data_IF_641662679512
#
_entry.id   IF_641662679512
#
_cell.length_a   1.000
_cell.length_b   1.000
_cell.length_c   1.000
_cell.angle_alpha   90.00
_cell.angle_beta   90.00
_cell.angle_gamma   90.00
#
_symmetry.space_group_name_H-M   'P 1'
#
loop_
_entity.id
_entity.type
_entity.pdbx_description
1 polymer ?
#
# COMPACT_ATOMS: atom_id res chain seq x y z
N UNK A 1 16.69 21.47 12.18
CA UNK A 1 16.07 20.66 13.41
C UNK A 1 15.09 19.62 12.38
N UNK A 2 15.17 18.14 12.53
CA UNK A 2 14.00 17.15 11.70
C UNK A 2 12.73 17.56 12.55
N UNK A 3 12.24 17.79 11.05
CA UNK A 3 10.46 18.17 11.55
C UNK A 3 10.20 17.09 11.96
N UNK A 4 9.33 16.52 13.39
CA UNK A 4 9.05 15.37 13.64
C UNK A 4 7.54 15.13 12.84
N UNK A 5 7.99 13.56 13.14
CA UNK A 5 6.86 12.90 12.09
C UNK A 5 5.64 13.11 13.11
N UNK A 6 4.38 13.37 12.54
CA UNK A 6 2.53 12.60 12.83
C UNK A 6 2.27 11.62 13.06
N UNK A 7 2.38 10.79 14.23
CA UNK A 7 1.62 9.49 14.50
C UNK A 7 0.49 9.44 14.31
N UNK A 8 0.05 8.73 13.66
CA UNK A 8 -1.56 8.15 13.08
C UNK A 8 -1.74 6.55 13.79
N UNK A 9 -2.76 6.13 14.27
CA UNK A 9 -3.32 4.79 14.90
C UNK A 9 -4.09 4.40 14.01
N UNK A 10 -4.51 2.99 13.44
CA UNK A 10 -5.71 2.49 12.73
C UNK A 10 -5.60 1.30 13.59
N UNK A 11 -7.14 1.24 13.97
CA UNK A 11 -7.74 -0.41 14.49
C UNK A 11 -8.28 -0.91 13.52
N UNK A 12 -7.65 -2.10 12.98
CA UNK A 12 -8.41 -2.30 11.38
C UNK A 12 -8.87 -3.42 11.73
N UNK A 13 -9.80 -3.90 11.33
CA UNK A 13 -10.86 -5.43 11.55
C UNK A 13 -10.97 -5.51 9.86
N UNK A 14 -10.04 -6.82 9.31
CA UNK A 14 -10.02 -7.32 8.40
C UNK A 14 -10.69 -8.33 7.94
N UNK A 15 -11.75 -8.06 7.32
CA UNK A 15 -12.29 -9.77 6.74
C UNK A 15 -12.27 -9.74 5.27
N UNK A 16 -11.15 -10.54 4.96
CA UNK A 16 -10.76 -11.07 3.97
C UNK A 16 -11.39 -12.16 3.17
N UNK A 17 -12.29 -12.48 2.58
CA UNK A 17 -12.91 -13.14 1.93
C UNK A 17 -12.54 -14.10 0.40
N UNK A 18 -11.43 -13.46 -0.40
CA UNK A 18 -11.13 -13.48 -0.85
C UNK A 18 -9.89 -14.95 -0.80
N UNK A 19 -9.14 -14.12 0.49
CA UNK A 19 -7.68 -15.23 1.41
C UNK A 19 -8.62 -16.17 2.13
N UNK A 20 -10.17 -15.94 2.43
CA UNK A 20 -10.44 -16.76 3.61
C UNK A 20 -9.86 -16.47 5.20
N UNK A 21 -9.14 -15.24 5.10
CA UNK A 21 -9.09 -14.55 6.60
C UNK A 21 -9.51 -13.72 6.77
N UNK A 22 -9.70 -13.47 8.45
CA UNK A 22 -9.68 -12.66 9.46
C UNK A 22 -8.98 -12.36 9.85
N UNK A 23 -8.38 -10.88 10.46
CA UNK A 23 -7.72 -10.01 10.56
C UNK A 23 -7.99 -8.80 11.86
N UNK A 24 -7.75 -9.10 13.05
CA UNK A 24 -7.72 -7.65 13.88
C UNK A 24 -6.33 -7.06 13.95
N UNK A 25 -5.76 -5.68 13.58
CA UNK A 25 -4.46 -5.60 14.00
C UNK A 25 -4.77 -3.87 14.73
N UNK A 26 -3.61 -3.55 14.96
CA UNK A 26 -3.58 -2.36 15.87
C UNK A 26 -2.42 -1.81 15.19
N UNK A 27 -2.22 -0.89 14.10
CA UNK A 27 -1.23 -0.53 13.17
C UNK A 27 -1.09 1.39 13.78
N UNK A 28 0.34 1.55 13.98
CA UNK A 28 0.67 2.87 14.24
C UNK A 28 1.67 3.31 12.88
N UNK A 29 1.01 4.25 12.47
CA UNK A 29 1.90 5.06 11.02
C UNK A 29 2.30 6.12 11.67
N UNK A 30 3.40 6.21 11.05
CA UNK A 30 4.44 7.57 11.48
C UNK A 30 4.25 8.32 9.90
N UNK A 31 3.70 9.42 10.04
CA UNK A 31 3.54 10.71 8.99
C UNK A 31 4.65 11.51 8.52
N UNK A 32 5.26 11.20 7.84
CA UNK A 32 7.02 12.03 7.78
C UNK A 32 6.06 13.64 6.85
N UNK A 33 6.55 14.87 7.65
CA UNK A 33 6.28 16.04 6.96
C UNK A 33 6.00 16.33 5.45
N UNK A 34 7.50 15.45 4.67
CA UNK A 34 6.69 15.67 3.71
C UNK A 34 5.72 14.53 2.76
N UNK A 35 4.85 14.06 3.46
CA UNK A 35 4.20 12.58 3.08
C UNK A 35 2.58 13.29 3.16
N UNK A 36 2.25 13.28 2.19
CA UNK A 36 0.92 13.53 1.78
C UNK A 36 -0.28 12.36 2.84
N UNK A 37 -1.48 13.17 3.17
CA UNK A 37 -2.41 12.47 3.67
C UNK A 37 -2.91 11.47 3.14
N UNK A 38 -3.49 11.39 1.26
CA UNK A 38 -3.56 10.68 0.25
C UNK A 38 -2.45 9.29 0.48
N UNK A 39 -1.07 9.60 0.61
CA UNK A 39 0.14 8.48 0.63
C UNK A 39 -0.15 8.12 1.65
N UNK A 40 0.01 8.71 2.93
CA UNK A 40 -0.26 7.64 4.02
C UNK A 40 -1.51 6.34 3.80
N UNK A 41 -2.65 6.87 3.50
CA UNK A 41 -3.69 6.64 3.74
C UNK A 41 -3.65 4.96 2.22
N UNK A 42 -2.77 5.43 0.87
CA UNK A 42 -3.03 4.10 0.01
C UNK A 42 -1.51 3.27 1.05
N UNK A 43 -0.86 3.67 1.85
CA UNK A 43 0.23 2.98 2.56
C UNK A 43 -0.99 1.74 3.44
N UNK A 44 -1.97 2.31 4.20
CA UNK A 44 -2.72 1.49 5.06
C UNK A 44 -3.87 0.73 3.76
N UNK A 45 -3.89 1.28 2.96
CA UNK A 45 -4.42 0.47 2.55
C UNK A 45 -3.96 -0.67 1.75
N UNK A 46 -2.55 -0.68 1.18
CA UNK A 46 -1.78 -1.44 0.62
C UNK A 46 -1.53 -2.51 1.48
N UNK A 47 -1.51 -2.24 3.00
CA UNK A 47 -1.33 -3.30 4.07
C UNK A 47 -2.78 -3.68 4.46
N UNK A 48 -3.85 -3.26 3.73
CA UNK A 48 -4.99 -3.70 4.49
C UNK A 48 -5.39 -4.92 3.47
N UNK A 49 -4.90 -4.85 1.71
CA UNK A 49 -4.92 -5.86 0.53
C UNK A 49 -4.16 -6.80 1.17
N UNK A 50 -2.84 -6.58 1.56
CA UNK A 50 -1.98 -8.09 1.84
C UNK A 50 -1.92 -8.11 3.32
N UNK A 51 -3.01 -7.99 3.95
CA UNK A 51 -3.27 -8.22 5.64
C UNK A 51 -2.86 -9.58 5.81
N UNK A 52 -1.69 -9.14 7.14
CA UNK A 52 -0.74 -9.70 7.42
C UNK A 52 -0.31 -9.78 9.02
N UNK A 53 -0.45 -10.61 10.01
CA UNK A 53 0.45 -10.04 11.40
C UNK A 53 1.85 -9.41 11.54
N UNK A 54 2.94 -9.93 10.36
CA UNK A 54 4.37 -10.33 10.50
C UNK A 54 4.60 -8.66 9.27
N UNK A 55 3.15 -8.00 8.77
CA UNK A 55 3.59 -7.22 7.66
C UNK A 55 3.94 -6.05 7.88
N UNK A 56 4.86 -5.18 7.92
CA UNK A 56 5.60 -4.25 8.56
C UNK A 56 5.39 -2.73 7.93
N UNK A 57 5.39 -1.58 8.41
CA UNK A 57 5.44 -0.55 7.96
C UNK A 57 6.57 -0.43 8.34
N UNK A 58 7.55 0.40 7.60
CA UNK A 58 9.27 0.82 7.41
C UNK A 58 9.76 2.34 7.38
N UNK A 59 10.44 2.81 7.12
CA UNK A 59 11.05 4.13 6.95
C UNK A 59 10.33 5.06 5.94
N UNK A 60 9.90 3.89 4.67
CA UNK A 60 9.82 4.20 3.22
C UNK A 60 10.25 5.36 2.28
N UNK A 61 10.01 6.40 2.43
CA UNK A 61 10.01 7.70 1.89
C UNK A 61 11.14 8.47 2.26
N UNK A 62 11.87 7.93 4.19
CA UNK A 62 12.43 8.25 4.55
C UNK A 62 14.29 7.68 4.44
N UNK A 63 14.41 6.66 4.05
CA UNK A 63 15.57 4.92 3.49
C UNK A 63 15.10 5.13 2.18
N UNK A 64 16.21 5.32 1.19
CA UNK A 64 16.54 4.56 0.08
C UNK A 64 16.65 3.20 -0.21
N UNK A 65 16.60 2.47 1.03
CA UNK A 65 17.24 1.03 1.27
C UNK A 65 15.56 0.09 1.83
N UNK A 66 14.80 0.78 2.34
CA UNK A 66 13.22 -0.17 2.50
C UNK A 66 12.00 0.51 1.95
N UNK A 67 11.60 -0.54 1.78
CA UNK A 67 10.18 -0.44 1.28
C UNK A 67 9.28 0.39 1.63
N UNK A 68 7.77 0.56 1.45
CA UNK A 68 6.99 1.57 2.33
C UNK A 68 6.53 0.19 3.11
N UNK A 69 6.49 -1.25 3.39
CA UNK A 69 6.10 -2.22 3.77
C UNK A 69 6.59 -3.42 3.65
N UNK A 70 7.21 -4.47 4.44
CA UNK A 70 7.35 -5.55 4.07
C UNK A 70 6.95 -7.02 4.86
N UNK A 71 6.84 -7.88 4.40
CA UNK A 71 6.41 -8.72 5.11
C UNK A 71 7.72 -10.11 5.05
N UNK A 72 7.98 -9.83 5.89
CA UNK A 72 9.67 -10.92 6.42
C UNK A 72 9.28 -12.33 7.17
N UNK A 73 10.07 -13.47 6.42
CA UNK A 73 9.93 -15.09 6.90
C UNK A 73 10.66 -15.41 7.85
N UNK A 74 10.98 -16.14 8.60
CA UNK A 74 11.51 -16.96 9.98
C UNK A 74 12.86 -16.38 9.67
N UNK A 75 13.69 -16.51 8.30
CA UNK A 75 15.02 -16.33 8.18
C UNK A 75 15.53 -14.81 7.91
N UNK A 76 14.72 -14.01 7.99
CA UNK A 76 14.68 -12.44 7.92
C UNK A 76 14.71 -12.37 6.15
N UNK A 77 14.63 -13.42 5.34
CA UNK A 77 14.09 -13.13 3.82
C UNK A 77 13.00 -12.24 3.51
N UNK A 78 12.65 -11.62 3.05
CA UNK A 78 11.83 -10.81 2.38
C UNK A 78 10.40 -11.55 1.49
N UNK A 79 9.20 -12.18 1.95
CA UNK A 79 8.43 -12.45 1.02
C UNK A 79 7.55 -11.14 0.58
N UNK A 80 6.89 -10.06 1.22
CA UNK A 80 6.25 -9.10 0.16
C UNK A 80 6.96 -7.82 0.51
N UNK A 81 7.28 -7.13 -0.70
CA UNK A 81 7.90 -5.82 -0.76
C UNK A 81 6.26 -5.05 -1.23
N UNK A 82 5.80 -4.27 -0.20
CA UNK A 82 4.66 -3.46 -0.91
C UNK A 82 5.91 -2.35 -1.33
N UNK A 83 5.74 -1.65 -2.40
CA UNK A 83 6.18 -0.30 -2.80
C UNK A 83 4.79 0.71 -3.39
N UNK A 84 5.04 2.14 -3.04
CA UNK A 84 4.18 2.97 -3.27
C UNK A 84 4.91 4.16 -4.12
N UNK A 85 4.05 4.47 -5.26
CA UNK A 85 3.71 5.99 -6.46
C UNK A 85 4.92 5.37 -7.65
N UNK A 86 5.61 5.72 -8.27
CA UNK A 86 6.19 5.66 -9.65
C UNK A 86 7.82 5.80 -9.58
N UNK A 87 8.09 4.22 -8.93
CA UNK A 87 9.68 4.20 -8.82
C UNK A 87 10.52 3.87 -10.18
N UNK A 88 11.75 4.26 -9.99
CA UNK A 88 12.47 4.20 -11.56
C UNK A 88 12.39 2.33 -11.52
N UNK A 89 13.43 2.06 -12.67
CA UNK A 89 13.56 0.92 -13.18
C UNK A 89 14.49 0.02 -12.35
N UNK A 90 15.52 1.20 -11.57
CA UNK A 90 16.54 0.57 -10.74
C UNK A 90 16.23 0.22 -9.52
N UNK A 91 14.94 0.84 -9.02
CA UNK A 91 14.19 0.57 -7.96
C UNK A 91 13.77 -0.42 -7.75
N UNK A 92 12.66 -0.65 -8.88
CA UNK A 92 12.30 -1.67 -8.91
C UNK A 92 12.68 -3.16 -9.14
N UNK A 93 13.46 -3.16 -9.84
CA UNK A 93 14.17 -4.07 -10.60
C UNK A 93 15.10 -4.23 -8.84
N UNK A 94 15.64 -3.74 -8.05
CA UNK A 94 15.86 -4.02 -6.39
C UNK A 94 14.92 -4.80 -6.09
N UNK A 95 13.86 -4.07 -5.67
CA UNK A 95 12.74 -5.03 -4.78
C UNK A 95 12.33 -6.62 -5.35
N UNK A 96 12.40 -6.41 -7.02
CA UNK A 96 12.30 -8.12 -7.14
C UNK A 96 13.24 -8.48 -6.74
N UNK A 97 14.11 -8.29 -7.18
CA UNK A 97 15.22 -9.31 -6.92
C UNK A 97 15.43 -9.87 -4.91
N UNK A 98 15.09 -8.97 -4.44
CA UNK A 98 15.19 -9.01 -2.92
C UNK A 98 14.06 -9.86 -2.07
N UNK A 99 12.94 -9.82 -2.89
CA UNK A 99 11.76 -10.13 -2.44
C UNK A 99 11.35 -11.19 -2.97
N UNK A 100 10.48 -11.85 -2.67
CA UNK A 100 10.10 -13.34 -3.22
C UNK A 100 8.56 -12.80 -4.09
N UNK A 101 7.90 -11.84 -4.02
CA UNK A 101 6.92 -11.17 -4.81
C UNK A 101 7.08 -9.64 -3.94
N UNK A 102 6.41 -8.67 -5.02
CA UNK A 102 6.45 -7.26 -5.23
C UNK A 102 5.33 -6.14 -5.52
N UNK A 103 4.62 -5.93 -4.52
CA UNK A 103 3.15 -5.16 -4.57
C UNK A 103 3.64 -3.70 -5.39
N UNK A 104 3.40 -3.10 -6.21
CA UNK A 104 3.79 -1.65 -6.45
C UNK A 104 2.29 -0.65 -6.56
N UNK A 105 1.97 0.17 -5.64
CA UNK A 105 0.57 0.78 -5.64
C UNK A 105 0.97 2.42 -5.98
N UNK A 106 0.71 2.69 -7.84
CA UNK A 106 0.91 3.53 -8.26
C UNK A 106 0.17 4.60 -8.63
N UNK A 107 -0.22 5.81 -8.35
CA UNK A 107 -1.32 6.97 -7.71
C UNK A 107 -0.90 8.09 -8.79
N UNK A 108 -1.79 9.20 -8.54
CA UNK A 108 -1.30 10.76 -9.88
C UNK A 108 -1.44 10.01 -11.08
N UNK A 109 -3.10 10.32 -11.58
CA UNK A 109 -3.45 9.83 -12.56
C UNK A 109 -2.77 10.38 -13.82
N UNK A 110 -2.58 11.37 -13.81
CA UNK A 110 -1.66 12.15 -15.18
C UNK A 110 -0.15 11.08 -15.31
N UNK A 111 0.45 11.77 -14.04
CA UNK A 111 1.68 10.71 -13.50
C UNK A 111 1.70 9.37 -13.98
N UNK A 112 1.24 8.82 -13.12
CA UNK A 112 0.79 7.48 -13.32
C UNK A 112 1.09 6.52 -14.43
N UNK A 113 0.04 7.16 -15.58
CA UNK A 113 -0.22 6.53 -16.68
C UNK A 113 0.51 7.13 -17.87
N UNK A 114 1.69 7.80 -18.06
CA UNK A 114 2.82 8.36 -18.60
C UNK A 114 4.06 7.56 -18.51
N UNK A 115 3.91 7.25 -16.80
CA UNK A 115 4.99 6.16 -16.49
C UNK A 115 4.56 5.08 -16.76
N UNK A 116 3.58 4.28 -16.78
CA UNK A 116 3.11 2.94 -17.15
C UNK A 116 3.65 2.77 -18.79
N UNK A 117 3.09 3.53 -19.55
CA UNK A 117 3.05 3.96 -20.95
C UNK A 117 4.71 3.57 -21.40
N UNK A 118 5.44 4.24 -20.34
CA UNK A 118 7.30 4.51 -20.83
C UNK A 118 7.98 2.94 -20.32
N UNK A 119 6.84 2.03 -18.98
CA UNK A 119 7.68 0.95 -18.33
C UNK A 119 7.22 0.05 -18.39
N UNK A 120 5.21 -0.04 -19.05
CA UNK A 120 4.77 -1.21 -19.03
C UNK A 120 5.80 -2.52 -19.69
N UNK A 121 6.21 -2.58 -20.75
CA UNK A 121 7.17 -3.59 -21.61
C UNK A 121 8.08 -4.03 -20.84
N UNK A 122 8.66 -3.46 -19.69
CA UNK A 122 10.16 -3.61 -18.42
C UNK A 122 9.67 -4.29 -17.76
N UNK A 123 8.23 -3.72 -16.96
CA UNK A 123 8.08 -3.97 -15.88
C UNK A 123 7.34 -5.79 -16.35
N UNK A 124 6.79 -5.99 -17.42
CA UNK A 124 6.31 -6.94 -17.64
C UNK A 124 7.49 -8.33 -17.71
N UNK A 125 8.50 -8.01 -17.52
CA UNK A 125 9.93 -8.88 -17.30
C UNK A 125 10.24 -9.37 -15.62
N UNK A 126 9.74 -8.69 -15.16
CA UNK A 126 9.37 -9.29 -13.76
C UNK A 126 8.34 -10.27 -13.05
N UNK A 127 8.45 -11.59 -13.01
CA UNK A 127 7.50 -12.81 -12.76
C UNK A 127 7.14 -12.15 -11.84
N UNK A 128 7.47 -11.64 -10.88
CA UNK A 128 6.67 -11.47 -9.40
C UNK A 128 6.49 -10.02 -9.07
N UNK A 129 6.35 -9.48 -9.98
CA UNK A 129 5.34 -7.92 -9.44
C UNK A 129 4.28 -7.66 -9.91
N UNK A 130 3.67 -7.47 -8.98
CA UNK A 130 1.99 -6.86 -9.14
C UNK A 130 1.93 -5.46 -9.01
N UNK A 131 1.46 -4.42 -10.17
CA UNK A 131 1.12 -3.16 -10.50
C UNK A 131 -0.42 -3.01 -9.94
N UNK A 132 -1.06 -2.43 -8.95
CA UNK A 132 -2.00 -1.85 -8.74
C UNK A 132 -2.17 -0.16 -9.00
N UNK A 133 -3.25 -0.05 -9.38
CA UNK A 133 -3.67 1.22 -9.53
C UNK A 133 -4.56 1.96 -8.97
N UNK A 134 -4.71 3.13 -8.10
CA UNK A 134 -5.44 3.82 -8.03
C UNK A 134 -5.75 5.25 -8.45
N UNK A 135 -6.80 5.69 -8.86
CA UNK A 135 -7.83 7.12 -9.17
C UNK A 135 -7.23 8.26 -8.19
N UNK A 136 -7.65 9.17 -8.85
CA UNK A 136 -7.10 10.58 -7.86
C UNK A 136 -8.89 10.40 -7.16
N UNK A 137 -9.77 10.12 -7.71
CA UNK A 137 -11.16 10.31 -6.91
C UNK A 137 -11.09 9.57 -5.91
N UNK A 138 -10.64 8.00 -6.02
CA UNK A 138 -10.32 6.87 -5.11
C UNK A 138 -9.58 7.08 -4.03
N UNK A 139 -8.63 7.94 -4.60
CA UNK A 139 -7.28 7.88 -3.62
C UNK A 139 -8.15 9.35 -2.82
N UNK A 140 -9.00 10.65 -3.08
CA UNK A 140 -9.20 11.49 -2.11
C UNK A 140 -10.29 11.22 -1.32
N UNK A 141 -11.11 9.82 -1.84
CA UNK A 141 -12.66 9.18 -0.92
C UNK A 141 -11.67 8.49 0.29
N UNK A 142 -10.55 8.03 -0.47
CA UNK A 142 -9.74 6.99 0.73
C UNK A 142 -9.06 8.01 1.69
N UNK A 143 -8.34 8.66 1.36
CA UNK A 143 -7.84 10.28 2.06
C UNK A 143 -8.92 10.57 3.38
N UNK A 144 -10.06 10.90 3.01
CA UNK A 144 -11.20 11.00 3.91
C UNK A 144 -11.65 10.35 5.44
N UNK A 145 -10.86 9.47 5.31
CA UNK A 145 -11.38 8.07 6.18
C UNK A 145 -10.05 8.55 7.39
N UNK A 146 -9.18 9.46 7.16
CA UNK A 146 -8.05 9.80 8.33
C UNK A 146 -8.31 11.36 8.44
N UNK A 147 -9.86 11.55 9.25
CA UNK A 147 -10.35 12.56 9.96
C UNK A 147 -9.40 12.83 11.11
N UNK A 148 -9.31 11.62 11.87
CA UNK A 148 -8.86 11.53 13.13
C UNK A 148 -7.43 11.35 12.87
N UNK A 149 -6.45 11.52 14.46
CA UNK A 149 -5.51 10.63 14.71
C UNK A 149 -5.09 9.17 15.15
N UNK A 150 -6.74 8.79 15.67
CA UNK A 150 -6.89 7.92 15.76
C UNK A 150 -8.27 7.11 14.72
N UNK A 151 -8.11 6.20 14.00
CA UNK A 151 -9.03 5.50 12.84
C UNK A 151 -9.53 4.29 13.60
N UNK A 152 -11.07 4.22 13.35
CA UNK A 152 -11.32 2.52 13.47
C UNK A 152 -11.47 1.96 11.80
N UNK A 153 -11.36 1.21 11.47
CA UNK A 153 -11.69 0.47 10.39
C UNK A 153 -11.85 -0.49 10.12
N UNK A 154 -13.22 -0.71 9.27
CA UNK A 154 -13.46 -2.22 9.03
C UNK A 154 -13.44 -2.20 7.78
N UNK A 155 -12.21 -3.15 6.84
CA UNK A 155 -12.25 -3.74 5.95
C UNK A 155 -12.96 -4.75 5.21
N UNK A 156 -13.37 -4.94 4.32
CA UNK A 156 -14.09 -6.29 3.85
C UNK A 156 -13.34 -6.50 2.44
N UNK A 157 -13.05 -7.81 2.10
CA UNK A 157 -12.39 -8.00 0.58
C UNK A 157 -13.45 -9.00 0.22
N UNK A 158 -13.39 -8.78 -0.79
CA UNK A 158 -14.73 -9.82 -1.91
C UNK A 158 -14.15 -9.43 -3.33
N UNK A 159 -13.90 -10.36 -4.49
CA UNK A 159 -13.97 -9.87 -5.81
C UNK A 159 -13.21 -9.18 -6.02
N UNK A 160 -11.54 -9.53 -5.08
CA UNK A 160 -10.90 -7.82 -6.03
C UNK A 160 -11.05 -7.00 -5.24
N UNK A 161 -12.38 -6.39 -4.82
CA UNK A 161 -12.93 -5.06 -4.24
C UNK A 161 -12.79 -4.64 -2.77
N UNK A 162 -12.55 -3.77 -2.22
CA UNK A 162 -12.07 -3.00 -1.13
C UNK A 162 -13.57 -2.34 -0.26
N UNK A 163 -14.32 -2.76 0.42
CA UNK A 163 -15.70 -2.26 1.42
C UNK A 163 -14.65 -1.93 2.17
N UNK A 164 -14.54 -0.11 2.35
CA UNK A 164 -13.61 0.34 3.79
C UNK A 164 -14.53 1.35 4.50
N UNK A 165 -14.70 0.88 5.86
CA UNK A 165 -15.97 1.69 6.70
C UNK A 165 -15.79 2.37 7.68
N UNK A 166 -15.74 3.10 8.20
CA UNK A 166 -15.94 3.63 9.28
C UNK A 166 -16.75 4.25 10.18
N UNK A 167 -16.96 4.76 11.37
CA UNK A 167 -18.04 5.02 12.00
C UNK A 167 -19.22 5.75 11.26
N UNK A 168 -18.43 6.48 10.30
CA UNK A 168 -19.36 7.82 9.57
C UNK A 168 -19.44 7.38 8.38
N UNK A 169 -19.08 6.83 7.56
CA UNK A 169 -18.81 6.60 6.10
C UNK A 169 -18.27 5.54 5.72
N UNK A 170 -18.98 5.02 4.32
CA UNK A 170 -18.73 3.60 3.78
C UNK A 170 -18.76 3.75 2.33
N UNK A 171 -17.08 3.25 1.88
CA UNK A 171 -16.93 3.47 0.46
C UNK A 171 -16.20 2.30 -0.17
N UNK A 172 -16.95 1.89 -1.44
CA UNK A 172 -16.31 0.89 -1.90
C UNK A 172 -14.81 1.76 -2.90
N UNK A 173 -14.04 0.16 -2.80
CA UNK A 173 -12.79 1.23 -3.30
C UNK A 173 -12.23 -0.15 -4.22
N UNK A 174 -11.52 0.27 -5.63
CA UNK A 174 -11.54 -1.15 -7.10
C UNK A 174 -9.97 -0.68 -7.29
N UNK A 175 -9.13 -1.64 -7.18
CA UNK A 175 -7.71 -1.15 -7.28
C UNK A 175 -7.60 -1.93 -8.75
N UNK A 176 -7.18 -0.95 -9.55
CA UNK A 176 -7.01 -1.44 -11.03
C UNK A 176 -5.94 -2.16 -10.88
N UNK A 177 -5.59 -3.44 -11.72
CA UNK A 177 -4.37 -4.57 -11.97
C UNK A 177 -3.77 -4.07 -13.25
N UNK A 178 -2.81 -3.18 -13.48
CA UNK A 178 -2.08 -3.21 -14.10
C UNK A 178 -1.26 -4.31 -14.82
N UNK A 179 -0.94 -4.95 -14.14
CA UNK A 179 -0.16 -6.50 -13.95
C UNK A 179 -0.02 -7.46 -12.70
N UNK A 180 -0.19 -8.00 -12.91
CA UNK A 180 -0.39 -9.37 -12.01
C UNK A 180 0.50 -10.42 -12.47
N UNK A 181 1.43 -11.64 -11.63
CA UNK A 181 2.40 -12.36 -12.33
C UNK A 181 1.79 -13.83 -12.90
#
# INVERSE_FOLDING_TARGET
MALKATIYKAMVNVADLDRNQFLDATLTLARHPSETQERMMLRLLAWIKYADERLQFTRGLSAEDEPEAWLRNDYLGIDLWIELGLPDEKRLKKACTQAKDVALFAYNSRAAQIWWQQNQNRCASFGNLSIWYLDDEQLAALSAFANDRTMTLQATLQDGAIWLSDDTQNREIHLEAWQQP
#
